data_IF_051030241035
#
_entry.id   IF_051030241035
#
_cell.length_a   1.000
_cell.length_b   1.000
_cell.length_c   1.000
_cell.angle_alpha   90.00
_cell.angle_beta   90.00
_cell.angle_gamma   90.00
#
_symmetry.space_group_name_H-M   'P 1'
#
loop_
_entity.id
_entity.type
_entity.pdbx_description
1 polymer ?
#
# COMPACT_ATOMS: atom_id res chain seq x y z
N UNK A 1 1.42 -23.52 22.67
CA UNK A 1 2.07 -22.48 22.61
C UNK A 1 3.30 -22.53 21.38
N UNK A 2 4.07 -23.34 21.64
CA UNK A 2 5.38 -23.44 20.74
C UNK A 2 5.31 -23.98 19.30
N UNK A 3 4.07 -24.67 19.57
CA UNK A 3 3.10 -25.04 17.77
C UNK A 3 2.52 -23.56 17.53
N UNK A 4 1.70 -22.65 18.08
CA UNK A 4 1.21 -21.69 17.74
C UNK A 4 2.33 -20.55 17.11
N UNK A 5 2.98 -20.20 17.52
CA UNK A 5 4.68 -19.72 17.49
C UNK A 5 5.33 -19.93 16.20
N UNK A 6 5.38 -21.64 15.80
CA UNK A 6 5.55 -22.43 14.85
C UNK A 6 5.06 -22.13 13.56
N UNK A 7 3.86 -22.33 13.87
CA UNK A 7 2.32 -21.89 12.93
C UNK A 7 2.50 -20.86 12.53
N UNK A 8 2.63 -19.54 13.67
CA UNK A 8 2.68 -18.15 13.13
C UNK A 8 3.66 -17.64 12.33
N UNK A 9 4.96 -17.94 12.29
CA UNK A 9 6.36 -17.57 11.73
C UNK A 9 6.17 -18.89 10.57
N UNK A 10 5.92 -19.77 10.28
CA UNK A 10 5.72 -20.85 9.14
C UNK A 10 4.41 -19.35 8.12
N UNK A 11 3.56 -19.33 8.56
CA UNK A 11 2.69 -18.20 7.88
C UNK A 11 3.11 -17.20 7.38
N UNK A 12 4.31 -16.56 8.32
CA UNK A 12 4.83 -15.06 7.97
C UNK A 12 5.90 -15.32 6.63
N UNK A 13 6.86 -16.61 6.74
CA UNK A 13 7.19 -17.18 5.39
C UNK A 13 7.07 -17.42 4.22
N UNK A 14 5.65 -17.78 4.61
CA UNK A 14 4.79 -18.55 3.35
C UNK A 14 4.01 -16.89 2.62
N UNK A 15 3.56 -15.99 3.37
CA UNK A 15 3.62 -15.08 2.76
C UNK A 15 4.77 -13.60 2.07
N UNK A 16 6.04 -14.04 2.73
CA UNK A 16 6.70 -13.72 2.22
C UNK A 16 7.57 -14.33 0.87
N UNK A 17 7.22 -15.56 0.69
CA UNK A 17 7.81 -15.59 -0.20
C UNK A 17 7.08 -15.95 -1.52
N UNK A 18 5.32 -15.88 -1.51
CA UNK A 18 4.84 -15.14 -2.05
C UNK A 18 4.94 -14.07 -2.72
N UNK A 19 4.81 -13.37 -1.55
CA UNK A 19 5.64 -11.90 -2.29
C UNK A 19 6.53 -11.63 -2.96
N UNK A 20 7.70 -12.02 -2.60
CA UNK A 20 9.19 -12.47 -3.25
C UNK A 20 8.66 -12.93 -4.74
N UNK A 21 7.76 -14.30 -4.91
CA UNK A 21 7.27 -14.68 -6.31
C UNK A 21 6.92 -13.74 -7.20
N UNK A 22 5.91 -13.14 -6.57
CA UNK A 22 4.58 -11.96 -6.88
C UNK A 22 5.92 -10.56 -7.64
N UNK A 23 6.97 -10.31 -6.86
CA UNK A 23 7.77 -9.67 -6.91
C UNK A 23 8.61 -9.70 -8.53
N UNK A 24 9.27 -10.77 -8.56
CA UNK A 24 10.24 -11.69 -9.07
C UNK A 24 9.71 -11.53 -10.69
N UNK A 25 8.11 -11.95 -10.74
CA UNK A 25 7.05 -11.81 -11.82
C UNK A 25 7.34 -10.91 -12.21
N UNK A 26 6.38 -9.35 -11.62
CA UNK A 26 6.76 -8.14 -12.12
C UNK A 26 7.66 -7.30 -12.46
N UNK A 27 8.91 -7.73 -12.54
CA UNK A 27 10.03 -7.26 -12.56
C UNK A 27 10.93 -8.26 -13.69
N UNK A 28 10.49 -9.38 -13.85
CA UNK A 28 11.58 -10.21 -14.72
C UNK A 28 10.23 -11.33 -15.73
N UNK A 29 8.85 -11.27 -15.58
CA UNK A 29 7.96 -11.58 -16.12
C UNK A 29 7.65 -11.10 -17.35
N UNK A 30 7.17 -11.96 -18.47
CA UNK A 30 6.36 -11.36 -19.58
C UNK A 30 5.10 -10.99 -19.42
N UNK A 31 4.55 -10.47 -17.64
CA UNK A 31 3.37 -10.55 -17.49
C UNK A 31 2.91 -8.99 -18.12
N UNK A 32 1.95 -9.70 -19.20
CA UNK A 32 1.32 -8.70 -19.92
C UNK A 32 0.02 -7.64 -18.99
N UNK A 33 0.51 -6.40 -18.62
CA UNK A 33 -0.47 -5.77 -18.32
C UNK A 33 -1.40 -5.38 -18.95
N UNK A 34 -2.81 -5.81 -18.09
CA UNK A 34 -4.27 -6.10 -19.19
C UNK A 34 -4.68 -4.68 -18.38
N UNK A 35 -4.31 -3.79 -19.62
CA UNK A 35 -5.08 -2.28 -19.39
C UNK A 35 -6.63 -2.42 -19.35
N UNK A 36 -7.15 -1.98 -18.59
CA UNK A 36 -9.07 -1.72 -18.25
C UNK A 36 -9.36 -0.54 -17.89
N UNK A 37 -10.92 -0.57 -18.30
CA UNK A 37 -11.56 1.04 -17.41
C UNK A 37 -12.24 0.08 -15.96
N UNK A 38 -11.91 0.90 -15.23
CA UNK A 38 -13.10 0.27 -13.67
C UNK A 38 -12.71 1.60 -13.05
N UNK A 39 -13.93 1.34 -11.60
CA UNK A 39 -14.14 1.99 -10.75
C UNK A 39 -13.53 1.85 -9.83
N UNK A 40 -12.21 3.04 -9.71
CA UNK A 40 -11.03 2.98 -8.47
C UNK A 40 -11.62 3.41 -7.56
N UNK A 41 -12.88 4.13 -6.90
CA UNK A 41 -13.98 4.19 -5.95
C UNK A 41 -14.35 2.73 -5.06
N UNK A 42 -14.88 2.10 -5.83
CA UNK A 42 -15.45 0.67 -5.98
C UNK A 42 -14.28 -0.15 -4.88
N UNK A 43 -12.65 -0.39 -6.30
CA UNK A 43 -12.27 -0.66 -5.32
C UNK A 43 -11.51 -0.52 -4.28
N UNK A 44 -11.33 0.47 -3.88
CA UNK A 44 -10.75 1.42 -2.68
C UNK A 44 -11.48 0.60 -1.46
N UNK A 45 -13.26 1.18 -1.59
CA UNK A 45 -14.06 0.48 -0.54
C UNK A 45 -13.94 -0.91 -0.45
N UNK A 46 -13.70 -2.27 -2.00
CA UNK A 46 -13.59 -3.44 -1.75
C UNK A 46 -12.29 -3.50 -0.45
N UNK A 47 -11.17 -2.62 -1.08
CA UNK A 47 -10.04 -3.24 -0.52
C UNK A 47 -10.50 -2.74 1.38
N UNK A 48 -10.92 -1.85 1.74
CA UNK A 48 -11.49 -1.75 3.12
C UNK A 48 -12.23 -2.41 3.43
N UNK A 49 -12.89 -2.68 3.18
CA UNK A 49 -14.14 -3.61 3.41
C UNK A 49 -13.57 -5.04 3.81
N UNK A 50 -12.33 -5.26 2.85
CA UNK A 50 -11.24 -7.54 3.25
C UNK A 50 -10.66 -6.61 4.57
N UNK A 51 -10.48 -5.68 4.87
CA UNK A 51 -9.41 -5.27 6.02
C UNK A 51 -10.26 -5.03 7.21
N UNK A 52 -11.47 -4.58 6.83
CA UNK A 52 -12.01 -4.14 8.18
C UNK A 52 -11.93 -4.86 10.02
N UNK A 53 -11.71 -6.23 9.42
CA UNK A 53 -11.35 -6.69 11.43
C UNK A 53 -9.93 -6.59 11.54
N UNK A 54 -8.81 -5.89 10.55
CA UNK A 54 -7.52 -5.69 10.98
C UNK A 54 -7.82 -3.81 11.03
N UNK A 55 -8.49 -2.85 11.01
CA UNK A 55 -8.42 -1.91 10.63
C UNK A 55 -9.41 -1.67 12.64
N UNK A 56 -10.44 -2.57 12.91
CA UNK A 56 -11.04 -2.84 13.96
C UNK A 56 -10.41 -3.56 15.37
N UNK A 57 -8.90 -4.07 14.88
CA UNK A 57 -7.67 -4.71 15.67
C UNK A 57 -7.07 -3.17 15.95
N UNK A 58 -7.14 -3.02 14.87
CA UNK A 58 -6.16 -1.46 15.45
C UNK A 58 -6.65 -0.08 16.13
N UNK A 59 -7.75 -0.23 15.77
CA UNK A 59 -8.58 1.02 16.48
C UNK A 59 -8.24 2.05 15.69
N UNK A 60 -8.32 2.10 14.23
CA UNK A 60 -7.86 2.84 13.26
C UNK A 60 -8.74 3.74 12.98
N UNK A 61 -9.07 4.75 12.83
CA UNK A 61 -10.15 5.56 11.85
C UNK A 61 -9.88 6.12 10.99
N UNK A 62 -10.59 5.10 9.71
CA UNK A 62 -10.46 5.52 8.21
C UNK A 62 -11.26 6.40 8.29
N UNK A 63 -10.74 7.40 6.89
CA UNK A 63 -11.59 8.45 6.25
C UNK A 63 -11.80 8.14 5.46
N UNK A 64 -12.38 7.63 4.43
CA UNK A 64 -12.70 7.69 2.59
C UNK A 64 -13.86 8.06 2.78
N UNK A 65 -14.21 9.32 1.84
CA UNK A 65 -15.08 10.29 1.03
C UNK A 65 -14.94 9.80 -0.30
N UNK A 66 -16.01 9.44 -0.37
CA UNK A 66 -16.40 9.13 -2.68
C UNK A 66 -17.93 8.66 -2.19
N UNK A 67 -18.62 10.16 -3.43
CA UNK A 67 -19.73 9.89 -3.37
C UNK A 67 -20.27 9.10 -5.10
N UNK A 68 -19.41 9.73 -5.35
CA UNK A 68 -19.09 9.23 -7.32
C UNK A 68 -18.34 8.50 -7.56
N UNK A 69 -18.57 7.56 -8.76
CA UNK A 69 -17.68 6.50 -9.30
C UNK A 69 -16.76 7.51 -9.57
N UNK A 70 -15.31 7.27 -9.99
CA UNK A 70 -14.40 7.34 -10.91
C UNK A 70 -13.39 6.30 -11.44
N UNK A 71 -13.41 6.72 -12.26
CA UNK A 71 -13.32 5.23 -13.75
C UNK A 71 -11.78 5.84 -14.13
N UNK A 72 -10.93 5.18 -13.96
CA UNK A 72 -9.75 5.21 -14.58
C UNK A 72 -9.04 3.90 -15.23
N UNK A 73 -7.56 4.08 -15.76
CA UNK A 73 -7.47 3.03 -17.50
C UNK A 73 -6.11 2.33 -16.20
N UNK A 74 -5.99 1.54 -16.01
CA UNK A 74 -5.27 0.40 -15.49
C UNK A 74 -5.17 -1.11 -15.14
N UNK A 75 -4.56 -2.37 -14.74
CA UNK A 75 -4.74 -2.98 -14.46
C UNK A 75 -5.59 -3.00 -13.15
N UNK A 76 -6.66 -3.55 -12.80
CA UNK A 76 -7.27 -3.44 -11.51
C UNK A 76 -6.87 -4.40 -10.68
N UNK A 77 -6.43 -5.68 -11.16
CA UNK A 77 -5.94 -6.03 -9.92
C UNK A 77 -4.42 -5.69 -9.45
N UNK A 78 -3.22 -5.12 -10.48
CA UNK A 78 -2.10 -4.66 -9.78
C UNK A 78 -2.54 -3.55 -9.28
N UNK A 79 -3.59 -2.40 -9.70
CA UNK A 79 -3.90 -1.45 -8.77
C UNK A 79 -4.72 -1.85 -6.86
N UNK A 80 -5.75 -2.85 -7.18
CA UNK A 80 -5.86 -3.76 -5.72
C UNK A 80 -4.37 -3.85 -4.97
N UNK A 81 -3.80 -4.46 -5.86
CA UNK A 81 -2.28 -4.55 -4.95
C UNK A 81 -1.62 -3.76 -4.18
N UNK A 82 -1.26 -2.00 -5.16
CA UNK A 82 -0.80 -0.87 -4.64
C UNK A 82 -1.37 -0.35 -3.69
N UNK A 83 -3.04 -0.42 -3.58
CA UNK A 83 -4.10 0.02 -2.96
C UNK A 83 -3.79 -0.63 -1.45
N UNK A 84 -4.16 -2.13 -1.50
CA UNK A 84 -3.76 -2.74 -0.45
C UNK A 84 -2.52 -2.80 0.44
N UNK A 85 -1.16 -2.54 -0.50
CA UNK A 85 0.54 -2.30 0.29
C UNK A 85 0.07 -0.92 0.49
N UNK A 86 -0.41 -0.04 0.45
CA UNK A 86 -0.37 1.18 0.97
C UNK A 86 -1.27 1.50 2.42
N UNK A 87 -2.33 0.76 2.36
CA UNK A 87 -3.35 0.89 3.84
C UNK A 87 -2.88 -0.16 4.65
N UNK A 88 -1.86 -1.51 4.05
CA UNK A 88 -1.22 -2.41 5.32
C UNK A 88 -0.25 -1.31 5.58
N UNK A 89 0.27 -0.62 4.85
CA UNK A 89 1.23 0.48 5.66
C UNK A 89 0.73 1.21 6.37
N UNK A 90 0.07 2.10 6.06
CA UNK A 90 -0.61 3.10 7.07
C UNK A 90 -1.22 2.24 8.54
N UNK A 91 -1.63 1.22 8.66
CA UNK A 91 -2.51 0.41 9.60
C UNK A 91 -1.09 -0.35 10.10
N UNK A 92 0.05 -0.34 9.94
CA UNK A 92 1.37 -1.05 10.44
C UNK A 92 1.99 0.41 10.98
N UNK A 93 1.62 1.33 10.65
CA UNK A 93 2.54 2.75 11.26
C UNK A 93 1.40 3.85 11.71
N UNK A 94 0.06 3.76 11.71
CA UNK A 94 -0.48 4.51 12.36
C UNK A 94 -0.27 4.69 14.08
N UNK A 95 0.00 6.05 14.79
CA UNK A 95 0.06 6.07 16.20
C UNK A 95 -1.05 6.44 16.74
N UNK A 96 -1.04 7.43 17.93
CA UNK A 96 -1.92 8.22 18.40
C UNK A 96 -2.86 8.34 18.26
N UNK A 97 -3.10 8.84 17.42
CA UNK A 97 -4.50 9.80 17.20
C UNK A 97 -5.28 8.62 16.01
N UNK A 98 -4.37 7.94 15.59
CA UNK A 98 -4.93 6.63 14.75
C UNK A 98 -5.97 6.89 13.53
N UNK A 99 -5.24 8.23 12.60
CA UNK A 99 -6.06 8.36 11.16
C UNK A 99 -5.55 7.70 10.22
N UNK A 100 -6.39 7.07 9.44
CA UNK A 100 -5.68 6.83 8.35
C UNK A 100 -6.95 7.43 7.03
N UNK A 101 -6.42 8.34 6.18
CA UNK A 101 -7.32 9.63 5.32
C UNK A 101 -7.15 8.63 3.80
N UNK A 102 -8.15 8.33 3.13
CA UNK A 102 -7.71 8.21 1.72
C UNK A 102 -8.27 9.12 0.66
N UNK A 103 -7.65 9.80 -0.24
CA UNK A 103 -8.33 10.59 -1.21
C UNK A 103 -8.28 10.41 -2.29
N UNK A 104 -8.71 11.15 -3.14
CA UNK A 104 -8.80 10.50 -4.91
C UNK A 104 -8.84 12.30 -5.17
N UNK A 105 -7.49 13.01 -5.74
CA UNK A 105 -7.64 14.21 -6.60
C UNK A 105 -7.79 13.91 -8.21
N UNK A 106 -8.58 14.64 -8.68
CA UNK A 106 -8.22 14.99 -10.32
C UNK A 106 -8.10 16.05 -11.42
N UNK A 107 -6.97 15.66 -11.68
CA UNK A 107 -6.13 17.19 -12.66
C UNK A 107 -5.63 16.62 -14.14
N UNK A 108 -5.59 17.29 -14.67
CA UNK A 108 -5.20 17.15 -16.03
C UNK A 108 -5.28 15.74 -16.91
N UNK A 109 -6.68 14.56 -16.81
CA UNK A 109 -7.11 13.73 -16.75
C UNK A 109 -6.18 12.61 -16.22
N UNK A 110 -5.76 12.24 -15.33
CA UNK A 110 -5.31 11.52 -13.92
C UNK A 110 -5.85 11.81 -12.86
N UNK A 111 -5.78 10.34 -12.26
CA UNK A 111 -6.32 10.75 -10.78
C UNK A 111 -5.09 10.43 -10.03
N UNK A 112 -5.14 11.05 -9.00
CA UNK A 112 -3.91 11.11 -7.92
C UNK A 112 -4.56 10.23 -7.17
N UNK A 113 -4.39 9.33 -6.40
CA UNK A 113 -4.83 8.66 -5.05
C UNK A 113 -3.94 8.68 -4.25
N UNK A 114 -4.28 8.80 -2.58
CA UNK A 114 -3.17 9.44 -1.52
C UNK A 114 -3.86 8.32 -0.66
N UNK A 115 -2.95 7.80 0.41
CA UNK A 115 -2.97 7.27 1.30
C UNK A 115 -2.12 7.99 2.52
N UNK A 116 -2.58 8.85 3.21
CA UNK A 116 -1.95 9.10 4.16
C UNK A 116 -2.15 8.91 6.07
N UNK A 117 -1.58 8.54 6.41
CA UNK A 117 -1.57 7.75 7.94
C UNK A 117 -1.08 8.71 9.22
N UNK A 118 -1.57 9.43 10.04
CA UNK A 118 -1.11 9.96 11.23
C UNK A 118 0.00 9.09 11.50
N UNK A 119 0.95 9.18 12.28
CA UNK A 119 2.37 8.75 12.65
C UNK A 119 3.59 9.10 12.78
N UNK A 120 4.92 9.09 13.43
CA UNK A 120 6.08 9.36 13.06
C UNK A 120 6.48 9.72 11.37
N UNK A 121 6.85 11.04 11.02
CA UNK A 121 7.29 11.16 9.98
C UNK A 121 8.85 10.44 9.49
N UNK A 122 8.81 9.65 8.60
CA UNK A 122 10.16 9.12 7.92
C UNK A 122 11.24 9.52 7.46
N UNK A 123 12.56 9.35 8.50
CA UNK A 123 13.27 9.92 8.33
C UNK A 123 14.44 10.64 6.82
N UNK A 124 14.31 11.75 6.25
CA UNK A 124 14.75 12.41 5.22
C UNK A 124 15.80 11.03 4.40
N UNK A 125 16.58 11.01 5.38
CA UNK A 125 17.47 10.05 4.75
C UNK A 125 16.96 8.45 4.21
N UNK A 126 15.84 8.23 5.17
CA UNK A 126 15.12 6.93 4.51
C UNK A 126 14.36 6.54 3.35
N UNK A 127 13.76 7.99 3.11
CA UNK A 127 12.94 8.35 1.79
C UNK A 127 13.55 7.99 0.61
N UNK A 128 14.31 7.42 0.29
CA UNK A 128 14.53 7.29 -1.25
C UNK A 128 14.87 5.34 -0.99
N UNK A 129 15.14 5.01 0.46
CA UNK A 129 15.21 3.93 0.68
C UNK A 129 14.05 3.00 0.56
N UNK A 130 12.82 3.67 0.99
CA UNK A 130 12.12 2.69 1.89
C UNK A 130 11.01 1.98 -0.17
N UNK A 131 11.55 2.45 -0.84
CA UNK A 131 11.08 1.43 -2.21
C UNK A 131 11.98 0.30 -2.30
N UNK A 132 13.15 0.20 -1.80
CA UNK A 132 14.11 -1.01 -1.93
C UNK A 132 13.65 -2.20 -1.08
N UNK A 133 14.19 -3.35 -1.59
CA UNK A 133 13.59 -4.24 -1.07
C UNK A 133 14.00 -5.19 0.33
N UNK A 134 13.18 -4.99 1.26
CA UNK A 134 14.18 -5.45 2.45
C UNK A 134 14.19 -4.43 3.38
N UNK A 135 14.27 -3.26 2.78
CA UNK A 135 14.44 -2.02 3.68
C UNK A 135 13.53 -1.83 4.48
N UNK A 136 13.74 -1.39 5.89
CA UNK A 136 12.69 -0.80 6.63
C UNK A 136 14.10 -0.03 7.71
N UNK A 137 12.91 1.18 7.95
CA UNK A 137 13.32 2.58 8.72
C UNK A 137 13.78 2.17 10.27
N UNK A 138 13.03 0.94 10.69
CA UNK A 138 13.11 1.38 12.19
C UNK A 138 13.05 -0.61 12.28
N UNK A 139 14.49 -1.02 12.21
CA UNK A 139 15.04 -2.98 12.51
C UNK A 139 14.09 -3.52 14.05
N UNK A 140 13.90 -2.47 14.60
CA UNK A 140 13.88 -2.89 16.34
C UNK A 140 12.21 -3.16 16.24
N UNK A 141 11.47 -1.92 15.81
CA UNK A 141 9.85 -2.09 16.08
C UNK A 141 9.03 -3.40 14.98
N UNK A 142 10.21 -3.94 14.20
CA UNK A 142 9.25 -4.70 13.14
C UNK A 142 9.26 -5.86 13.68
N UNK A 143 9.51 -6.65 14.34
CA UNK A 143 9.39 -7.97 15.21
C UNK A 143 7.77 -7.79 15.76
N UNK A 144 7.20 -6.51 16.28
CA UNK A 144 6.05 -6.20 16.71
C UNK A 144 5.36 -6.16 15.82
N UNK A 145 5.49 -5.51 14.58
CA UNK A 145 4.49 -5.56 13.20
C UNK A 145 4.11 -6.28 11.88
N UNK A 146 5.40 -7.03 12.00
CA UNK A 146 5.31 -8.24 10.78
C UNK A 146 5.43 -7.72 9.32
N UNK A 147 6.01 -6.97 9.27
CA UNK A 147 6.20 -6.21 7.77
C UNK A 147 7.29 -6.96 7.57
N UNK A 148 7.58 -7.35 6.00
CA UNK A 148 8.11 -8.07 5.48
C UNK A 148 9.38 -7.16 4.63
N UNK A 149 9.04 -5.84 4.64
CA UNK A 149 10.45 -5.20 3.56
C UNK A 149 9.77 -4.55 1.88
N UNK A 150 8.78 -5.71 1.95
CA UNK A 150 8.48 -5.90 0.25
C UNK A 150 7.46 -5.01 -0.65
N UNK A 151 6.13 -4.39 0.85
CA UNK A 151 5.44 -4.13 -0.01
C UNK A 151 5.51 -2.66 -0.55
N UNK A 152 6.04 -2.21 -0.15
CA UNK A 152 6.51 -0.69 -0.76
C UNK A 152 7.38 -1.00 -2.65
N UNK A 153 8.36 -1.85 -2.50
CA UNK A 153 8.94 -2.38 -3.38
C UNK A 153 8.02 -2.77 -4.72
N UNK A 154 7.10 -3.77 -4.01
CA UNK A 154 6.04 -4.18 -5.32
C UNK A 154 5.37 -2.95 -5.82
N UNK A 155 4.48 -2.28 -5.10
CA UNK A 155 4.32 -0.93 -5.43
C UNK A 155 4.98 -0.10 -6.48
N UNK A 156 6.64 -0.06 -6.09
CA UNK A 156 7.64 0.08 -7.35
C UNK A 156 7.38 -0.38 -8.51
N UNK A 157 7.52 -1.54 -8.36
CA UNK A 157 7.67 -2.64 -9.62
C UNK A 157 6.23 -2.27 -10.17
N UNK A 158 5.13 -2.35 -9.34
CA UNK A 158 3.39 -2.27 -10.61
C UNK A 158 3.91 -0.34 -11.21
N UNK A 159 3.82 0.56 -10.54
CA UNK A 159 3.88 2.04 -10.70
C UNK A 159 5.16 1.89 -12.25
N UNK A 160 6.17 1.50 -11.84
CA UNK A 160 7.14 1.34 -13.24
C UNK A 160 6.49 0.80 -14.24
N UNK A 161 5.61 -0.49 -14.37
CA UNK A 161 5.52 -0.78 -15.47
C UNK A 161 4.21 -0.20 -15.63
N UNK A 162 3.59 0.60 -15.39
CA UNK A 162 2.51 1.61 -15.53
C UNK A 162 2.90 2.26 -16.55
N UNK A 163 4.12 3.15 -16.10
CA UNK A 163 5.09 4.12 -16.40
C UNK A 163 4.32 5.57 -15.31
N UNK A 164 4.00 5.01 -14.82
CA UNK A 164 2.98 6.27 -13.48
C UNK A 164 3.55 6.91 -12.36
N UNK A 165 3.21 7.86 -12.11
CA UNK A 165 3.81 8.72 -11.08
C UNK A 165 3.96 7.92 -9.71
N UNK A 166 4.43 7.77 -8.35
CA UNK A 166 4.23 7.20 -7.52
C UNK A 166 4.77 7.92 -6.29
N UNK A 167 4.78 8.29 -4.79
CA UNK A 167 5.61 8.56 -3.82
C UNK A 167 5.03 8.64 -2.15
N UNK A 168 5.57 9.13 -1.85
CA UNK A 168 5.79 9.87 -0.07
C UNK A 168 6.01 11.00 0.07
N UNK A 169 5.09 11.46 0.72
CA UNK A 169 5.51 12.89 1.31
C UNK A 169 5.10 12.95 3.19
N UNK A 170 6.26 13.47 3.05
CA UNK A 170 6.02 13.45 4.98
C UNK A 170 4.86 15.11 5.61
N UNK A 171 4.45 15.08 6.09
CA UNK A 171 4.00 15.84 6.77
C UNK A 171 4.20 16.40 8.59
N UNK A 172 3.68 16.75 9.42
CA UNK A 172 4.16 17.56 11.00
C UNK A 172 3.83 16.27 11.52
N UNK A 173 2.58 15.48 11.01
CA UNK A 173 2.12 14.49 11.72
C UNK A 173 1.68 12.99 11.30
N UNK A 174 2.57 13.04 10.27
CA UNK A 174 2.49 11.64 9.65
C UNK A 174 3.25 11.40 8.01
N UNK A 175 2.51 10.28 7.75
CA UNK A 175 3.39 10.59 6.03
C UNK A 175 1.93 10.20 5.17
N UNK A 176 2.57 10.45 3.99
CA UNK A 176 1.19 10.48 2.88
C UNK A 176 1.94 9.48 1.92
N UNK A 177 1.51 8.21 1.26
CA UNK A 177 1.99 7.59 -0.29
C UNK A 177 0.82 7.98 -1.09
N UNK A 178 1.21 8.10 -2.22
CA UNK A 178 0.41 8.29 -3.43
C UNK A 178 0.98 7.54 -4.71
N UNK A 179 -0.28 7.71 -5.30
CA UNK A 179 0.31 7.18 -7.31
C UNK A 179 -1.09 8.03 -7.97
N UNK A 180 -0.84 7.63 -8.96
CA UNK A 180 -1.57 8.49 -10.00
C UNK A 180 -1.72 7.33 -11.59
N UNK A 181 -2.66 7.31 -12.00
CA UNK A 181 -3.62 6.85 -13.45
C UNK A 181 -4.12 7.66 -14.35
N UNK A 182 -3.93 6.91 -15.12
CA UNK A 182 -4.93 7.68 -16.37
C UNK A 182 -6.57 7.72 -16.26
N UNK A 183 -6.96 8.67 -16.12
CA UNK A 183 -8.42 8.43 -16.45
C UNK A 183 -8.87 8.06 -17.74
N UNK A 184 -8.34 8.21 -18.67
CA UNK A 184 -8.78 8.19 -20.27
C UNK A 184 -7.54 7.16 -21.63
#
# INVERSE_FOLDING_TARGET
FYCEVIMDEAGKMNRMVKNLLALNQLEFGEDDVQFERFDITSLISGVLQSLDILIEQKEAQVIFRHKNPIYVWADEFKVEQVVRNYVNNALNHVDVEKVIEIKITQENDMAKITVFNTGTPIPEEDLPHIWEKFYKVDKARTREYGGNGIGLSIVKAIMDSFGKGYGAINHTNGVEFWFELDMK
#
